data_IF_458934794627
#
_entry.id   IF_458934794627
#
_cell.length_a   1.000
_cell.length_b   1.000
_cell.length_c   1.000
_cell.angle_alpha   90.00
_cell.angle_beta   90.00
_cell.angle_gamma   90.00
#
_symmetry.space_group_name_H-M   'P 1'
#
loop_
_entity.id
_entity.type
_entity.pdbx_description
1 polymer ?
#
# COMPACT_ATOMS: atom_id res chain seq x y z
N UNK A 1 41.59 -33.43 -23.63
CA UNK A 1 41.97 -34.69 -22.19
C UNK A 1 41.44 -33.22 -21.40
N UNK A 2 40.24 -33.54 -21.24
CA UNK A 2 39.54 -33.28 -19.75
C UNK A 2 40.14 -33.36 -18.37
N UNK A 3 40.34 -32.35 -17.30
CA UNK A 3 40.37 -32.89 -16.10
C UNK A 3 39.32 -31.68 -15.34
N UNK A 4 38.89 -32.41 -14.58
CA UNK A 4 37.34 -31.55 -13.68
C UNK A 4 38.22 -31.62 -12.41
N UNK A 5 38.23 -31.07 -11.36
CA UNK A 5 38.19 -30.79 -10.15
C UNK A 5 37.75 -29.66 -9.53
N UNK A 6 36.99 -29.17 -8.70
CA UNK A 6 36.38 -30.34 -7.68
C UNK A 6 36.56 -29.11 -6.56
N UNK A 7 36.27 -27.83 -6.57
CA UNK A 7 36.04 -27.37 -5.07
C UNK A 7 35.01 -27.58 -4.60
N UNK A 8 34.41 -28.57 -2.96
CA UNK A 8 33.63 -28.29 -2.35
C UNK A 8 33.50 -27.40 -1.58
N UNK A 9 32.51 -26.21 -1.51
CA UNK A 9 32.34 -25.15 -0.81
C UNK A 9 31.20 -25.86 0.15
N UNK A 10 31.62 -26.00 1.20
CA UNK A 10 30.92 -26.38 2.78
C UNK A 10 30.35 -25.03 2.60
N UNK A 11 28.67 -25.64 2.64
CA UNK A 11 27.25 -24.31 3.10
C UNK A 11 27.16 -24.83 4.41
N UNK A 12 27.99 -23.76 4.99
CA UNK A 12 27.15 -23.77 6.77
C UNK A 12 25.48 -23.08 6.94
N UNK A 13 24.63 -24.11 7.08
CA UNK A 13 23.58 -23.96 7.50
C UNK A 13 23.59 -22.90 8.44
N UNK A 14 23.47 -21.82 8.71
CA UNK A 14 23.09 -20.87 9.51
C UNK A 14 21.44 -20.81 10.16
N UNK A 15 21.69 -21.04 11.02
CA UNK A 15 20.40 -21.44 12.14
C UNK A 15 19.80 -20.19 11.85
N UNK A 16 18.37 -19.89 11.27
CA UNK A 16 17.32 -19.12 10.99
C UNK A 16 16.72 -18.72 12.52
N UNK A 17 16.86 -18.17 12.92
CA UNK A 17 16.20 -17.35 14.57
C UNK A 17 14.71 -17.89 14.01
N UNK A 18 13.50 -18.01 14.87
CA UNK A 18 12.47 -17.86 14.71
C UNK A 18 11.99 -16.44 14.44
N UNK A 19 11.38 -16.09 12.84
CA UNK A 19 11.24 -14.63 13.12
C UNK A 19 9.47 -14.55 13.84
N UNK A 20 9.63 -13.78 14.51
CA UNK A 20 8.63 -12.94 15.65
C UNK A 20 7.37 -12.88 14.55
N UNK A 21 6.27 -13.49 14.01
CA UNK A 21 5.16 -13.32 12.89
C UNK A 21 4.45 -12.34 13.43
N UNK A 22 4.78 -11.16 14.39
CA UNK A 22 3.59 -10.37 14.38
C UNK A 22 4.00 -8.84 14.47
N UNK A 23 5.29 -8.24 13.62
CA UNK A 23 5.33 -6.69 13.53
C UNK A 23 5.37 -6.26 12.48
N UNK A 24 4.52 -6.04 11.50
CA UNK A 24 4.47 -5.61 10.55
C UNK A 24 4.49 -4.40 10.50
N UNK A 25 6.00 -3.78 10.05
CA UNK A 25 6.67 -2.56 10.09
C UNK A 25 5.57 -1.38 9.73
N UNK A 26 5.43 -0.64 9.90
CA UNK A 26 4.38 0.30 9.49
C UNK A 26 5.12 1.12 8.10
N UNK A 27 4.39 0.82 7.05
CA UNK A 27 4.77 1.06 5.99
C UNK A 27 4.52 3.36 5.45
N UNK A 28 6.01 3.64 5.61
CA UNK A 28 5.95 5.12 6.05
C UNK A 28 6.01 5.64 4.45
N UNK A 29 5.26 6.47 3.85
CA UNK A 29 4.91 6.90 2.57
C UNK A 29 5.31 8.57 2.43
N UNK A 30 5.86 8.74 1.41
CA UNK A 30 6.06 10.37 1.51
C UNK A 30 5.30 10.88 0.31
N UNK A 31 4.52 12.02 0.58
CA UNK A 31 3.41 12.76 -0.38
C UNK A 31 4.11 13.98 -0.47
N UNK A 32 3.95 14.41 -1.65
CA UNK A 32 4.16 15.61 -2.28
C UNK A 32 2.54 15.84 -2.57
N UNK A 33 2.77 17.00 -1.58
CA UNK A 33 1.23 18.42 -1.67
C UNK A 33 1.91 19.57 -2.13
N UNK A 34 0.47 20.43 -3.42
CA UNK A 34 1.04 21.57 -3.54
C UNK A 34 -0.29 22.45 -3.81
N UNK A 35 -0.19 23.28 -3.42
CA UNK A 35 -1.23 24.33 -4.24
C UNK A 35 -1.38 25.08 -5.49
N UNK A 36 -2.88 24.92 -6.02
CA UNK A 36 -2.84 25.36 -7.61
C UNK A 36 -3.17 26.14 -7.52
N UNK A 37 -2.98 27.17 -8.01
CA UNK A 37 -3.12 28.87 -8.13
C UNK A 37 -2.87 29.49 -9.69
N UNK A 38 -3.99 30.23 -10.23
CA UNK A 38 -4.01 30.64 -11.40
C UNK A 38 -3.49 31.73 -11.48
N UNK A 39 -2.29 32.12 -12.55
CA UNK A 39 -1.10 32.75 -13.02
C UNK A 39 -2.01 33.80 -13.34
N UNK A 40 -3.29 34.20 -13.67
CA UNK A 40 -3.59 35.43 -14.40
C UNK A 40 -4.98 36.27 -13.46
N UNK A 41 -5.79 35.62 -12.55
CA UNK A 41 -6.51 36.07 -11.82
C UNK A 41 -6.21 35.49 -10.24
N UNK A 42 -5.03 35.19 -9.69
CA UNK A 42 -4.69 34.68 -8.46
C UNK A 42 -4.95 33.53 -7.81
N UNK A 43 -6.72 33.08 -8.62
CA UNK A 43 -7.78 32.17 -7.84
C UNK A 43 -7.00 30.71 -7.44
N UNK A 44 -7.14 30.38 -6.52
CA UNK A 44 -6.68 29.53 -5.72
C UNK A 44 -7.69 28.13 -6.45
N UNK A 45 -7.42 27.26 -7.01
CA UNK A 45 -7.84 26.35 -8.37
C UNK A 45 -8.48 25.14 -7.42
N UNK A 46 -7.18 24.63 -6.48
CA UNK A 46 -7.26 23.43 -5.94
C UNK A 46 -5.78 22.93 -5.01
N UNK A 47 -6.06 21.88 -4.79
CA UNK A 47 -4.97 21.13 -4.67
C UNK A 47 -4.43 20.19 -5.43
N UNK A 48 -3.04 19.90 -4.98
CA UNK A 48 -2.81 18.38 -6.03
C UNK A 48 -1.59 17.71 -4.82
N UNK A 49 -2.05 16.40 -5.12
CA UNK A 49 -1.01 15.24 -4.15
C UNK A 49 -0.60 14.23 -5.26
N UNK A 50 1.07 14.24 -4.65
CA UNK A 50 1.44 12.71 -5.71
C UNK A 50 2.12 11.89 -4.48
N UNK A 51 2.25 10.60 -4.87
CA UNK A 51 3.39 10.12 -3.94
C UNK A 51 4.57 9.57 -4.81
N UNK A 52 5.46 10.17 -4.02
CA UNK A 52 6.96 10.38 -4.48
C UNK A 52 7.93 9.04 -4.73
N UNK A 53 7.19 8.22 -4.35
CA UNK A 53 8.05 6.75 -4.53
C UNK A 53 6.98 5.57 -5.22
N UNK A 54 5.92 6.15 -5.44
CA UNK A 54 5.11 5.47 -6.55
C UNK A 54 5.24 5.16 -7.89
N UNK A 55 5.19 4.16 -8.41
CA UNK A 55 5.36 3.74 -10.07
C UNK A 55 4.69 4.68 -11.06
N UNK A 56 3.30 4.74 -10.12
CA UNK A 56 2.00 5.40 -11.23
C UNK A 56 2.48 7.10 -11.43
N UNK A 57 2.70 7.68 -12.49
CA UNK A 57 3.23 8.80 -12.54
C UNK A 57 1.65 9.34 -12.36
N UNK A 58 0.66 9.05 -12.07
CA UNK A 58 -0.91 10.12 -11.94
C UNK A 58 -0.39 10.84 -10.23
N UNK A 59 -1.03 12.40 -10.52
CA UNK A 59 -1.34 13.34 -9.57
C UNK A 59 -2.97 12.97 -8.87
N UNK A 60 -3.18 12.76 -8.08
CA UNK A 60 -4.35 13.05 -7.53
C UNK A 60 -4.70 14.86 -7.20
N UNK A 61 -5.58 15.66 -8.37
CA UNK A 61 -6.04 16.54 -8.03
C UNK A 61 -7.41 16.89 -6.93
N UNK A 62 -7.52 17.74 -6.29
CA UNK A 62 -8.69 17.93 -5.59
C UNK A 62 -9.07 18.92 -5.42
N UNK A 63 -10.43 19.70 -6.26
CA UNK A 63 -11.03 20.60 -6.43
C UNK A 63 -11.40 21.45 -5.26
N UNK A 64 -10.97 22.79 -5.68
CA UNK A 64 -11.83 23.57 -4.29
C UNK A 64 -13.17 23.78 -4.39
N UNK A 65 -13.85 23.12 -3.05
CA UNK A 65 -15.03 22.60 -3.06
C UNK A 65 -15.55 21.16 -2.96
N UNK A 66 -15.14 20.65 -3.59
CA UNK A 66 -14.73 19.38 -4.28
C UNK A 66 -14.18 17.89 -3.15
N UNK A 67 -15.34 17.19 -2.66
CA UNK A 67 -14.36 16.48 -1.38
C UNK A 67 -13.84 14.77 -2.27
N UNK A 68 -14.12 15.03 -3.69
CA UNK A 68 -13.53 13.91 -4.49
C UNK A 68 -12.01 14.13 -4.92
N UNK A 69 -11.18 13.89 -5.42
CA UNK A 69 -10.00 13.67 -5.71
C UNK A 69 -9.84 12.73 -7.38
N UNK A 70 -9.81 13.31 -7.94
CA UNK A 70 -9.57 13.03 -9.74
C UNK A 70 -7.57 12.55 -10.11
N UNK A 71 -7.83 11.54 -10.21
CA UNK A 71 -6.64 11.01 -10.56
C UNK A 71 -5.99 11.75 -12.30
N UNK A 72 -4.59 12.77 -12.07
CA UNK A 72 -4.52 13.64 -13.67
C UNK A 72 -3.11 13.04 -13.80
N UNK A 73 -2.75 12.58 -15.03
CA UNK A 73 -1.77 12.40 -15.38
C UNK A 73 -0.80 13.85 -15.48
N UNK A 74 -0.95 14.91 -16.03
CA UNK A 74 -0.53 16.22 -16.51
C UNK A 74 -1.14 17.18 -15.92
N UNK A 75 -1.08 17.57 -14.96
CA UNK A 75 -1.40 19.19 -14.18
C UNK A 75 -1.10 20.00 -14.96
N UNK A 76 -0.65 20.57 -15.83
CA UNK A 76 -0.23 21.15 -16.85
C UNK A 76 -1.12 21.33 -17.84
N UNK A 77 -1.64 20.88 -17.97
CA UNK A 77 -3.09 20.87 -18.28
C UNK A 77 -4.10 21.18 -17.74
N UNK A 78 -4.33 21.78 -16.64
CA UNK A 78 -5.23 22.36 -16.04
C UNK A 78 -5.48 23.51 -16.80
N UNK A 79 -6.56 24.19 -16.58
CA UNK A 79 -7.14 25.90 -16.67
C UNK A 79 -7.87 26.06 -15.29
N UNK A 80 -7.76 27.45 -15.30
CA UNK A 80 -8.65 28.24 -14.39
C UNK A 80 -10.03 28.27 -14.37
N UNK A 81 -10.95 27.82 -13.82
CA UNK A 81 -12.62 27.63 -14.29
C UNK A 81 -13.27 29.08 -14.34
N UNK A 82 -12.50 30.08 -13.59
CA UNK A 82 -13.01 31.38 -13.63
C UNK A 82 -12.54 32.11 -15.23
N UNK A 83 -11.12 32.13 -15.46
CA UNK A 83 -10.70 32.81 -16.38
C UNK A 83 -10.09 32.25 -17.89
N UNK A 84 -9.92 30.81 -17.06
CA UNK A 84 -9.39 29.59 -18.13
C UNK A 84 -7.82 30.15 -18.19
N UNK A 85 -7.20 30.58 -17.81
CA UNK A 85 -5.81 30.96 -17.39
C UNK A 85 -4.90 29.97 -17.14
N UNK A 86 -3.86 29.73 -17.34
CA UNK A 86 -2.81 29.02 -16.91
C UNK A 86 -2.91 29.10 -15.51
N UNK A 87 -2.62 28.00 -15.36
CA UNK A 87 -2.40 27.52 -13.32
C UNK A 87 -0.82 27.13 -13.27
N UNK A 88 -0.32 27.21 -11.98
CA UNK A 88 1.05 27.08 -11.48
C UNK A 88 0.80 26.53 -9.90
N UNK A 89 1.91 25.16 -9.38
CA UNK A 89 1.86 24.74 -8.24
C UNK A 89 2.65 25.84 -7.54
N UNK A 90 2.04 26.22 -5.77
CA UNK A 90 2.52 27.06 -4.86
C UNK A 90 2.58 26.20 -3.97
N UNK A 91 3.68 26.54 -3.02
CA UNK A 91 3.71 26.42 -1.20
C UNK A 91 3.74 24.35 -1.75
N UNK A 92 4.91 24.42 -2.57
CA UNK A 92 4.72 22.83 -2.31
C UNK A 92 5.52 21.96 -1.08
N UNK A 93 5.10 21.22 -0.24
CA UNK A 93 4.87 20.41 0.89
C UNK A 93 5.23 18.97 0.71
N UNK A 94 6.07 18.42 1.81
CA UNK A 94 6.32 17.01 1.79
C UNK A 94 5.42 16.34 3.53
N UNK A 95 4.89 15.59 3.02
CA UNK A 95 4.10 14.83 3.56
C UNK A 95 4.17 13.72 4.30
N UNK A 96 5.01 13.13 5.27
CA UNK A 96 4.97 12.09 5.72
C UNK A 96 4.28 11.60 6.43
N UNK A 97 3.43 9.85 5.79
CA UNK A 97 2.13 9.53 6.55
C UNK A 97 2.18 8.12 6.51
N UNK A 98 2.31 7.93 7.98
CA UNK A 98 2.73 6.45 8.55
C UNK A 98 1.12 5.48 7.98
N UNK A 99 1.42 4.29 7.57
CA UNK A 99 0.21 3.69 7.58
C UNK A 99 0.68 2.15 8.02
N UNK A 100 -0.29 1.64 9.29
CA UNK A 100 -0.32 0.63 10.09
C UNK A 100 -0.88 -0.05 9.21
N UNK A 101 -0.24 -1.38 8.56
CA UNK A 101 -0.74 -2.79 8.43
C UNK A 101 -1.85 -3.40 9.26
N UNK A 102 -2.72 -2.68 9.77
CA UNK A 102 -3.20 -3.43 11.06
C UNK A 102 -3.96 -4.70 10.29
N UNK A 103 -3.51 -5.88 10.27
CA UNK A 103 -4.86 -7.06 10.41
C UNK A 103 -5.29 -6.96 11.78
N UNK A 104 -6.71 -6.72 11.36
CA UNK A 104 -7.41 -7.17 12.31
C UNK A 104 -7.96 -8.46 13.02
N UNK A 105 -7.82 -9.40 12.00
CA UNK A 105 -7.79 -10.72 12.32
C UNK A 105 -6.64 -11.11 13.41
N UNK A 106 -5.38 -10.83 13.41
CA UNK A 106 -4.80 -11.13 14.20
C UNK A 106 -4.23 -10.31 15.51
N UNK A 107 -4.79 -9.11 15.33
CA UNK A 107 -4.98 -8.27 16.73
C UNK A 107 -5.68 -8.80 18.05
N UNK A 108 -4.61 -9.51 18.90
CA UNK A 108 -5.41 -10.24 19.84
C UNK A 108 -6.52 -9.03 21.01
N UNK A 109 -7.28 -9.46 20.92
CA UNK A 109 -8.63 -9.27 22.02
C UNK A 109 -8.03 -9.14 23.34
N UNK A 110 -7.77 -7.72 23.28
CA UNK A 110 -6.79 -6.73 24.51
C UNK A 110 -8.23 -6.82 26.00
N UNK A 111 -7.60 -8.06 27.01
CA UNK A 111 -8.90 -8.27 27.58
C UNK A 111 -10.70 -8.40 27.48
N UNK A 112 -11.15 -9.58 27.55
CA UNK A 112 -12.35 -9.68 27.38
C UNK A 112 -12.66 -10.76 26.32
N UNK A 113 -14.13 -10.88 26.35
CA UNK A 113 -14.52 -11.83 25.42
C UNK A 113 -14.10 -11.50 23.62
N UNK A 114 -13.85 -11.77 23.01
CA UNK A 114 -13.34 -11.61 21.54
C UNK A 114 -14.95 -11.27 20.55
N UNK A 115 -14.74 -10.46 20.15
CA UNK A 115 -16.27 -10.29 18.93
C UNK A 115 -16.77 -11.16 18.29
N UNK A 116 -18.00 -11.57 18.84
CA UNK A 116 -18.64 -13.03 17.95
C UNK A 116 -18.46 -13.07 16.58
N UNK A 117 -17.80 -11.89 15.69
CA UNK A 117 -17.72 -12.34 14.35
C UNK A 117 -16.16 -12.32 14.08
N UNK A 118 -14.82 -12.27 14.93
CA UNK A 118 -13.88 -12.70 14.59
C UNK A 118 -13.81 -14.56 15.05
N UNK A 119 -14.23 -14.59 15.96
CA UNK A 119 -14.25 -16.28 16.41
C UNK A 119 -15.68 -16.92 15.59
N UNK A 120 -16.50 -16.39 14.78
CA UNK A 120 -17.19 -16.52 13.04
C UNK A 120 -16.16 -16.68 12.11
N UNK A 121 -15.33 -15.84 11.74
CA UNK A 121 -14.65 -16.22 10.95
C UNK A 121 -13.36 -16.85 10.98
N UNK A 122 -13.11 -17.14 12.28
CA UNK A 122 -11.57 -18.38 12.38
C UNK A 122 -11.97 -19.38 12.10
N UNK A 123 -13.91 -20.10 12.34
CA UNK A 123 -14.32 -20.97 12.59
C UNK A 123 -14.49 -21.53 11.03
N UNK A 124 -15.43 -20.43 10.66
CA UNK A 124 -15.28 -20.54 8.85
C UNK A 124 -13.57 -20.68 8.17
N UNK A 125 -12.24 -19.94 8.30
CA UNK A 125 -11.21 -20.31 7.88
C UNK A 125 -10.80 -21.67 8.34
N UNK A 126 -11.11 -22.69 9.62
CA UNK A 126 -10.53 -23.83 10.03
C UNK A 126 -11.19 -24.96 9.27
N UNK A 127 -12.30 -24.57 9.15
CA UNK A 127 -13.20 -25.49 8.41
C UNK A 127 -12.80 -25.74 6.60
N UNK A 128 -12.87 -24.74 6.04
CA UNK A 128 -12.24 -24.14 4.69
C UNK A 128 -10.96 -25.07 4.51
N UNK A 129 -9.88 -24.48 5.42
CA UNK A 129 -8.74 -25.45 5.48
C UNK A 129 -8.87 -26.80 5.67
N UNK A 130 -9.24 -27.22 6.85
CA UNK A 130 -9.91 -28.70 7.06
C UNK A 130 -10.16 -29.33 5.64
N UNK A 131 -11.55 -28.78 5.01
CA UNK A 131 -11.41 -29.24 3.37
C UNK A 131 -11.03 -29.43 2.34
N UNK A 132 -9.77 -28.82 2.43
CA UNK A 132 -8.55 -28.54 1.76
C UNK A 132 -7.41 -29.56 1.59
N UNK A 133 -7.43 -30.07 2.97
CA UNK A 133 -6.50 -31.26 3.74
C UNK A 133 -7.03 -32.74 3.00
N UNK A 134 -8.51 -32.84 3.54
CA UNK A 134 -9.43 -33.79 2.78
C UNK A 134 -9.58 -33.95 1.79
N UNK A 135 -9.06 -33.33 0.42
CA UNK A 135 -9.42 -33.52 -1.06
C UNK A 135 -7.94 -33.76 -1.72
N UNK A 136 -7.15 -33.57 -0.53
CA UNK A 136 -5.74 -33.38 -1.09
C UNK A 136 -5.33 -34.48 -0.66
N UNK A 137 -5.74 -35.60 0.65
CA UNK A 137 -5.37 -36.83 0.88
C UNK A 137 -6.33 -37.70 0.04
N UNK A 138 -7.02 -37.47 -0.84
CA UNK A 138 -7.52 -38.77 -1.23
C UNK A 138 -6.71 -39.14 -2.33
N UNK A 139 -6.49 -40.85 -2.11
CA UNK A 139 -5.70 -41.60 -2.76
C UNK A 139 -5.79 -41.50 -4.35
N UNK A 140 -4.71 -41.05 -5.84
CA UNK A 140 -5.13 -41.38 -6.22
C UNK A 140 -4.85 -42.09 -7.13
N UNK A 141 -6.12 -42.78 -7.37
CA UNK A 141 -5.82 -44.50 -7.83
C UNK A 141 -5.14 -44.92 -9.22
N UNK A 142 -4.60 -45.74 -9.23
CA UNK A 142 -4.18 -46.09 -9.99
C UNK A 142 -5.05 -47.38 -10.75
#
# INVERSE_FOLDING_TARGET
>A
MPNASGASTRSTLVDAAPIDANTTKPVVRHFLEADVKCYLCGSYVGSIESEQRSAARSVQFRRLGDDRSLPILSWRRLRCERCNGPVYLDETRVITRRYENLDWAEERPRRGRPPKHVVEERRRRLAEAAALETETSAPRAA
#
